data_IF_015087144733
#
_entry.id   IF_015087144733
#
_cell.length_a   1.000
_cell.length_b   1.000
_cell.length_c   1.000
_cell.angle_alpha   90.00
_cell.angle_beta   90.00
_cell.angle_gamma   90.00
#
_symmetry.space_group_name_H-M   'P 1'
#
loop_
_entity.id
_entity.type
_entity.pdbx_description
1 polymer ?
#
# COMPACT_ATOMS: atom_id res chain seq x y z
N UNK A 1 3.05 -2.60 20.04
CA UNK A 1 3.79 -1.49 19.11
C UNK A 1 3.34 -1.67 17.53
N UNK A 2 3.65 -2.51 16.86
CA UNK A 2 2.84 -2.97 15.79
C UNK A 2 1.64 -3.32 15.47
N UNK A 3 0.76 -3.55 16.60
CA UNK A 3 -0.61 -4.02 16.21
C UNK A 3 -1.66 -2.67 16.64
N UNK A 4 -0.93 -1.55 17.21
CA UNK A 4 -1.45 -0.13 17.55
C UNK A 4 -1.24 0.18 16.38
N UNK A 5 0.39 0.50 15.26
CA UNK A 5 0.56 0.92 13.94
C UNK A 5 -0.64 0.87 13.05
N UNK A 6 -0.37 -0.87 12.74
CA UNK A 6 -1.49 -1.28 12.30
C UNK A 6 -3.25 -0.81 12.07
N UNK A 7 -3.44 -1.22 13.66
CA UNK A 7 -5.00 -0.53 13.74
C UNK A 7 -5.10 0.99 12.93
N UNK A 8 -4.02 1.72 13.55
CA UNK A 8 -4.44 2.53 13.24
C UNK A 8 -4.38 3.57 11.67
N UNK A 9 -3.67 2.78 10.82
CA UNK A 9 -3.60 2.63 9.37
C UNK A 9 -5.02 2.04 8.72
N UNK A 10 -5.79 0.77 9.30
CA UNK A 10 -6.46 0.35 8.71
C UNK A 10 -7.55 1.46 8.90
N UNK A 11 -7.94 1.80 10.00
CA UNK A 11 -8.25 2.90 10.51
C UNK A 11 -8.68 4.22 9.59
N UNK A 12 -7.01 4.70 9.57
CA UNK A 12 -7.36 5.58 8.75
C UNK A 12 -7.55 5.65 6.87
N UNK A 13 -7.18 4.00 6.79
CA UNK A 13 -7.66 3.66 5.62
C UNK A 13 -9.39 3.17 5.22
N UNK A 14 -9.95 2.80 6.40
CA UNK A 14 -11.48 2.57 6.45
C UNK A 14 -12.07 3.90 5.84
N UNK A 15 -11.43 5.37 7.03
CA UNK A 15 -11.82 6.07 6.44
C UNK A 15 -11.94 6.91 4.61
N UNK A 16 -11.02 6.79 4.72
CA UNK A 16 -10.68 7.28 2.93
C UNK A 16 -11.48 6.11 2.30
N UNK A 17 -11.43 4.74 2.47
CA UNK A 17 -12.37 4.13 1.57
C UNK A 17 -13.95 4.08 1.53
N UNK A 18 -14.09 4.44 2.72
CA UNK A 18 -15.73 5.08 2.97
C UNK A 18 -16.53 6.45 2.56
N UNK A 19 -15.17 7.40 2.30
CA UNK A 19 -15.19 8.63 0.78
C UNK A 19 -15.03 8.53 -0.47
N UNK A 20 -14.59 7.15 -0.89
CA UNK A 20 -14.08 6.96 -1.80
C UNK A 20 -13.02 7.34 -2.32
N UNK A 21 -12.17 7.47 -1.62
CA UNK A 21 -10.94 7.40 -1.86
C UNK A 21 -9.77 6.81 -1.57
N UNK A 22 -8.88 6.60 -2.95
CA UNK A 22 -7.68 5.35 -3.05
C UNK A 22 -6.78 6.22 -2.45
N UNK A 23 -5.79 5.91 -1.79
CA UNK A 23 -4.59 6.60 -1.38
C UNK A 23 -3.54 6.09 -2.27
N UNK A 24 -2.65 4.73 -3.11
CA UNK A 24 -2.03 4.53 -3.71
C UNK A 24 -0.87 4.98 -4.12
N UNK A 25 -0.29 5.52 -2.90
CA UNK A 25 0.96 5.69 -2.58
C UNK A 25 1.19 5.58 -1.06
N UNK A 26 0.57 4.24 -0.43
CA UNK A 26 1.26 3.77 0.45
C UNK A 26 2.63 3.05 0.55
N UNK A 27 3.39 3.64 1.66
CA UNK A 27 4.90 3.59 1.97
C UNK A 27 5.03 4.08 3.37
N UNK A 28 6.03 3.05 4.22
CA UNK A 28 6.13 3.96 5.39
C UNK A 28 6.82 5.57 5.56
N UNK A 29 7.06 6.08 4.08
CA UNK A 29 7.82 7.15 4.22
C UNK A 29 6.59 8.24 4.51
N UNK A 30 5.15 8.05 3.99
CA UNK A 30 4.03 8.11 3.82
C UNK A 30 2.67 8.11 5.31
N UNK A 31 3.59 7.18 6.25
CA UNK A 31 2.82 7.18 7.83
C UNK A 31 3.66 8.18 8.71
N UNK A 32 2.97 8.99 9.17
CA UNK A 32 3.54 10.16 9.78
C UNK A 32 3.31 9.28 11.35
N UNK A 33 4.15 9.68 12.17
CA UNK A 33 4.16 9.48 13.99
C UNK A 33 4.33 10.38 14.59
N UNK A 34 3.59 10.64 15.27
CA UNK A 34 3.96 11.63 16.55
C UNK A 34 4.27 11.10 17.41
N UNK A 35 4.88 12.34 18.57
CA UNK A 35 5.86 11.99 20.01
C UNK A 35 4.86 11.18 20.93
N UNK A 36 3.24 11.30 20.44
CA UNK A 36 2.31 10.42 21.08
C UNK A 36 1.72 8.94 20.44
N UNK A 37 3.00 8.58 19.79
CA UNK A 37 2.54 7.18 19.01
C UNK A 37 0.98 7.48 18.36
N UNK A 38 0.57 8.73 17.96
CA UNK A 38 -0.34 8.76 16.87
C UNK A 38 -0.18 8.38 15.14
N UNK A 39 -0.61 7.58 14.51
CA UNK A 39 -0.36 7.50 13.16
C UNK A 39 -1.23 8.15 11.94
N UNK A 40 -0.86 9.35 11.10
CA UNK A 40 -1.76 9.56 10.23
C UNK A 40 -0.98 9.62 8.96
N UNK A 41 -1.85 9.35 7.88
CA UNK A 41 -1.90 9.42 6.62
C UNK A 41 -1.42 10.23 6.06
N UNK A 42 -0.75 10.22 5.02
CA UNK A 42 0.37 11.52 4.47
C UNK A 42 0.50 11.37 3.39
N UNK A 43 0.65 12.73 2.19
CA UNK A 43 0.40 12.33 0.80
C UNK A 43 -0.46 11.63 0.23
N UNK A 44 -1.38 12.39 -0.23
CA UNK A 44 -2.64 12.61 -0.99
C UNK A 44 -2.03 12.82 -2.55
N UNK A 45 -0.61 12.84 -2.74
CA UNK A 45 -0.81 13.85 -4.15
C UNK A 45 -1.08 12.73 -5.29
N UNK A 46 -1.04 11.64 -5.16
CA UNK A 46 -1.63 10.27 -5.78
C UNK A 46 -3.19 9.58 -5.55
N UNK A 47 -3.65 10.48 -4.65
CA UNK A 47 -5.03 10.00 -4.37
C UNK A 47 -6.23 10.32 -5.03
N UNK A 48 -7.19 9.52 -5.20
CA UNK A 48 -8.34 9.82 -6.46
C UNK A 48 -9.40 9.27 -5.69
N UNK A 49 -10.60 9.56 -6.42
CA UNK A 49 -12.09 9.36 -6.16
C UNK A 49 -12.42 8.43 -6.46
N UNK A 50 -13.13 7.22 -6.63
CA UNK A 50 -13.57 5.97 -7.33
C UNK A 50 -14.37 5.67 -7.80
N UNK A 51 -15.42 5.78 -8.73
CA UNK A 51 -16.72 5.79 -9.10
C UNK A 51 -17.13 6.54 -10.36
N UNK A 52 -16.18 7.31 -10.85
CA UNK A 52 -16.38 7.21 -12.47
C UNK A 52 -15.59 7.09 -13.30
N UNK A 53 -16.34 6.35 -14.33
CA UNK A 53 -15.49 5.86 -15.44
C UNK A 53 -14.01 6.57 -16.18
N UNK A 54 -12.82 6.66 -15.46
CA UNK A 54 -11.84 7.13 -16.05
C UNK A 54 -10.81 6.52 -16.64
N UNK A 55 -10.64 7.15 -18.17
CA UNK A 55 -9.92 6.40 -19.03
C UNK A 55 -8.62 6.04 -18.67
N UNK A 56 -7.84 4.48 -18.72
CA UNK A 56 -6.68 4.10 -17.82
C UNK A 56 -5.62 5.50 -17.13
N UNK A 57 -5.71 4.38 -16.19
CA UNK A 57 -4.98 4.82 -14.90
C UNK A 57 -3.23 4.24 -15.41
N UNK A 58 -2.27 5.37 -15.74
CA UNK A 58 -1.32 5.03 -15.25
C UNK A 58 -0.25 4.04 -14.36
N UNK A 59 0.13 2.98 -15.02
CA UNK A 59 0.65 1.53 -14.27
C UNK A 59 2.14 2.46 -13.32
N UNK A 60 2.28 3.50 -13.30
CA UNK A 60 3.60 3.98 -12.70
C UNK A 60 3.85 4.70 -11.53
N UNK A 61 2.37 4.19 -10.92
CA UNK A 61 1.39 4.58 -9.42
C UNK A 61 2.12 3.52 -8.57
N UNK A 62 2.35 3.96 -7.48
CA UNK A 62 3.41 3.20 -5.94
C UNK A 62 4.73 2.98 -6.36
N UNK A 63 5.16 3.12 -5.21
CA UNK A 63 6.64 2.61 -4.82
C UNK A 63 6.50 0.95 -5.34
N UNK A 64 7.70 0.49 -6.13
CA UNK A 64 7.68 -1.20 -6.99
C UNK A 64 7.04 -1.95 -5.10
N UNK A 65 7.96 -2.06 -4.38
CA UNK A 65 7.90 -2.42 -2.97
C UNK A 65 6.72 -2.61 -2.75
N UNK A 66 5.36 -1.93 -2.66
CA UNK A 66 4.55 -2.14 -2.34
C UNK A 66 3.12 -1.90 -2.87
N UNK A 67 3.50 -2.70 -4.20
CA UNK A 67 2.76 -2.66 -5.90
C UNK A 67 1.82 -3.86 -5.33
N UNK A 68 0.94 -4.35 -5.39
CA UNK A 68 0.20 -5.69 -5.73
C UNK A 68 0.45 -5.90 -6.73
N UNK A 69 -0.02 -7.26 -6.97
CA UNK A 69 0.44 -8.61 -8.22
C UNK A 69 -0.11 -8.05 -9.40
N UNK A 70 -1.71 -7.92 -8.90
CA UNK A 70 -2.39 -7.40 -10.27
C UNK A 70 -2.49 -5.84 -10.75
N UNK A 71 -1.48 -5.49 -10.44
CA UNK A 71 -0.86 -4.14 -10.85
C UNK A 71 0.21 -3.98 -11.38
N UNK A 72 0.85 -5.00 -10.95
CA UNK A 72 2.62 -5.39 -11.49
C UNK A 72 1.98 -6.41 -13.20
N UNK A 73 1.00 -7.15 -13.21
CA UNK A 73 0.62 -7.12 -14.22
C UNK A 73 -0.32 -6.80 -15.17
N UNK A 74 0.05 -5.56 -14.97
CA UNK A 74 -0.93 -4.46 -16.08
C UNK A 74 -2.60 -4.43 -15.40
N UNK A 75 -2.96 -4.82 -14.42
CA UNK A 75 -4.16 -4.48 -14.53
C UNK A 75 -4.94 -3.03 -14.39
N UNK A 76 -5.78 -2.80 -15.03
CA UNK A 76 -6.11 -1.17 -15.23
C UNK A 76 -7.44 -0.63 -14.43
N UNK A 77 -7.99 -1.65 -14.02
CA UNK A 77 -9.18 -1.30 -12.88
C UNK A 77 -8.53 -1.83 -11.51
N UNK A 78 -8.67 -0.59 -10.16
CA UNK A 78 -8.12 -0.69 -9.29
C UNK A 78 -9.27 -0.76 -8.02
N UNK A 79 -9.38 -1.30 -7.21
CA UNK A 79 -10.22 -1.09 -5.89
C UNK A 79 -9.32 -0.85 -5.00
N UNK A 80 -10.31 -1.30 -3.85
CA UNK A 80 -9.58 -0.41 -2.19
C UNK A 80 -8.43 -1.54 -2.00
N UNK A 81 -8.90 -2.56 -2.75
CA UNK A 81 -7.72 -3.45 -2.98
C UNK A 81 -5.98 -3.40 -3.14
N UNK A 82 -6.13 -2.97 -3.32
CA UNK A 82 -4.45 -1.93 -4.01
C UNK A 82 -3.85 -1.28 -2.51
N UNK A 83 -4.38 -0.63 -1.85
CA UNK A 83 -4.11 -0.29 -0.74
C UNK A 83 -3.68 -1.04 0.96
N UNK A 84 -4.93 -1.81 0.35
CA UNK A 84 -4.35 -3.53 1.67
C UNK A 84 -3.82 -4.23 1.53
N UNK A 85 -3.13 -3.80 0.41
CA UNK A 85 -1.79 -4.99 -0.28
C UNK A 85 -0.67 -4.02 0.38
N UNK A 86 -0.59 -2.76 0.14
CA UNK A 86 0.47 -2.31 0.70
C UNK A 86 0.30 -2.09 2.35
N UNK A 87 -0.86 -1.95 3.25
CA UNK A 87 -0.92 -2.15 4.28
C UNK A 87 -0.16 -3.27 4.85
N UNK A 88 -0.71 -4.62 4.08
CA UNK A 88 0.14 -5.67 4.60
C UNK A 88 1.61 -6.16 4.73
N UNK A 89 1.82 -5.11 3.06
CA UNK A 89 3.72 -5.09 3.34
C UNK A 89 4.59 -4.10 4.26
N UNK A 90 3.36 -3.16 5.02
CA UNK A 90 4.07 -2.22 5.69
C UNK A 90 3.45 -3.12 7.11
N UNK A 91 2.94 -3.99 7.42
CA UNK A 91 2.66 -4.45 8.79
C UNK A 91 3.38 -5.61 8.66
N UNK A 92 3.97 -5.94 7.50
CA UNK A 92 5.37 -7.59 7.46
C UNK A 92 6.32 -6.36 7.72
N UNK A 93 7.00 -5.35 7.20
CA UNK A 93 7.88 -4.56 7.66
C UNK A 93 8.11 -4.20 9.35
N UNK A 94 6.99 -3.74 9.80
CA UNK A 94 6.59 -3.14 11.20
C UNK A 94 6.81 -4.27 12.29
N UNK A 95 6.68 -5.87 11.46
CA UNK A 95 6.72 -7.16 12.38
C UNK A 95 8.15 -7.67 12.37
N UNK A 96 9.38 -7.26 11.11
CA UNK A 96 10.54 -8.05 10.79
C UNK A 96 11.27 -6.92 11.05
N UNK A 97 11.39 -6.01 12.37
CA UNK A 97 12.67 -4.70 12.25
C UNK A 97 13.06 -3.63 11.58
N UNK A 98 11.71 -3.47 10.51
CA UNK A 98 11.72 -2.46 9.45
C UNK A 98 12.45 -3.12 7.94
N UNK A 99 12.17 -4.20 7.68
CA UNK A 99 12.87 -4.65 6.10
C UNK A 99 11.74 -4.89 5.81
N UNK A 100 12.07 -4.40 4.46
CA UNK A 100 10.98 -4.21 3.25
C UNK A 100 10.25 -6.22 3.60
N UNK A 101 9.45 -6.33 3.19
CA UNK A 101 8.94 -8.08 2.72
C UNK A 101 9.44 -8.20 1.42
N UNK A 102 9.42 -7.20 0.27
CA UNK A 102 9.53 -7.55 -1.03
C UNK A 102 10.16 -6.59 -1.08
N UNK A 103 11.62 -6.33 -1.33
CA UNK A 103 12.24 -5.38 -2.56
C UNK A 103 13.05 -5.92 -3.48
N UNK A 104 12.14 -5.69 -4.41
CA UNK A 104 12.35 -5.95 -5.89
C UNK A 104 13.06 -4.63 -6.39
N UNK A 105 13.93 -5.20 -7.56
CA UNK A 105 14.56 -4.42 -8.15
C UNK A 105 14.06 -3.69 -9.49
N UNK A 106 13.19 -4.49 -10.11
CA UNK A 106 12.18 -4.36 -11.36
C UNK A 106 10.66 -5.32 -10.89
N UNK A 107 9.71 -4.88 -12.17
CA UNK A 107 8.83 -5.87 -11.75
C UNK A 107 8.84 -7.09 -11.85
N UNK A 108 9.41 -7.78 -12.40
CA UNK A 108 9.67 -9.20 -12.66
C UNK A 108 10.23 -9.59 -11.29
N UNK A 109 11.64 -9.18 -11.05
CA UNK A 109 11.93 -9.13 -9.96
C UNK A 109 10.88 -9.39 -8.78
N UNK A 110 10.15 -7.90 -8.59
CA UNK A 110 9.00 -7.59 -7.73
C UNK A 110 8.12 -8.90 -7.67
N UNK A 111 7.65 -10.14 -8.44
CA UNK A 111 6.99 -10.50 -9.00
C UNK A 111 7.47 -12.03 -8.25
N UNK A 112 8.84 -12.17 -8.65
CA UNK A 112 9.55 -13.27 -8.13
C UNK A 112 9.41 -13.32 -6.84
N UNK A 113 9.69 -12.39 -6.12
CA UNK A 113 9.64 -12.66 -4.68
C UNK A 113 8.19 -12.21 -4.17
N UNK A 114 7.33 -11.87 -4.46
CA UNK A 114 5.64 -12.10 -4.11
C UNK A 114 5.25 -13.53 -4.49
N UNK A 115 5.96 -14.33 -5.18
CA UNK A 115 5.54 -15.77 -5.36
C UNK A 115 6.59 -16.48 -4.86
N UNK A 116 7.76 -16.45 -4.52
CA UNK A 116 8.50 -17.37 -3.89
C UNK A 116 8.22 -17.50 -2.63
N UNK A 117 7.38 -16.12 -1.83
CA UNK A 117 7.05 -16.60 -0.10
C UNK A 117 6.22 -17.47 -0.50
N UNK A 118 6.64 -18.45 0.77
CA UNK A 118 5.42 -19.50 0.92
C UNK A 118 4.69 -18.87 1.35
N UNK A 119 3.36 -19.38 1.17
CA UNK A 119 2.26 -18.92 1.92
C UNK A 119 1.48 -19.95 2.69
N UNK A 120 2.62 -20.54 3.59
CA UNK A 120 2.57 -21.71 4.19
C UNK A 120 4.18 -21.98 5.40
#
# INVERSE_FOLDING_TARGET
LPQSFMYQLLKGLAFCHSRNVLHRDLKPQNLLINRNGELKLADFGLARAFGIPVRCYSAEVVTLWYRPPDVLFGAKLYSTSIDMWSAGCIFAELANAGRPLFPGNDVDDQLKRIFRYPWG
#
